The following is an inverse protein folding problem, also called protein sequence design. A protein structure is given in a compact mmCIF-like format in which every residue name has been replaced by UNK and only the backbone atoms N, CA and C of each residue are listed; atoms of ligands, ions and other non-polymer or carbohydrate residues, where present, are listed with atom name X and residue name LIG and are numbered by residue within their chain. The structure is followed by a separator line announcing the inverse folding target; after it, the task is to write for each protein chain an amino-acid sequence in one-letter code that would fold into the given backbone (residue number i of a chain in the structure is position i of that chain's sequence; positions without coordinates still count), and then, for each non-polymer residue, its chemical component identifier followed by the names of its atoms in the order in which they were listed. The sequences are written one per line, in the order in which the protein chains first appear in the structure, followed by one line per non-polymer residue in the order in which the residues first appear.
data_IF_751236293461
#
_entry.id   IF_751236293461
#
_cell.length_a   1.000
_cell.length_b   1.000
_cell.length_c   1.000
_cell.angle_alpha   90.00
_cell.angle_beta   90.00
_cell.angle_gamma   90.00
#
_symmetry.space_group_name_H-M   'P 1'
#
loop_
_entity.id
_entity.type
_entity.pdbx_description
1 polymer ?
#
# COMPACT_ATOMS: atom_id res chain seq x y z
N UNK A 1 12.14 -19.17 -20.30
CA UNK A 1 12.14 -19.89 -19.12
C UNK A 1 12.44 -18.41 -18.27
N UNK A 2 11.77 -18.65 -17.08
CA UNK A 2 12.57 -16.96 -16.37
C UNK A 2 13.31 -16.89 -15.52
N UNK A 3 14.05 -15.91 -16.12
CA UNK A 3 15.29 -15.77 -15.37
C UNK A 3 15.76 -15.76 -14.25
N UNK A 4 14.42 -15.43 -13.32
CA UNK A 4 14.35 -14.44 -11.98
C UNK A 4 13.46 -15.34 -11.01
N UNK A 5 13.46 -16.60 -11.34
CA UNK A 5 12.78 -17.63 -10.38
C UNK A 5 10.98 -17.00 -10.07
N UNK A 6 10.45 -17.55 -9.13
CA UNK A 6 9.61 -17.08 -8.51
C UNK A 6 9.94 -15.22 -8.18
N UNK A 7 9.32 -14.72 -8.20
CA UNK A 7 9.45 -12.95 -7.44
C UNK A 7 8.46 -13.32 -6.31
N UNK A 8 8.97 -12.94 -5.30
CA UNK A 8 8.24 -12.89 -3.77
C UNK A 8 8.06 -11.37 -3.81
N UNK A 9 6.31 -10.97 -4.17
CA UNK A 9 5.51 -9.21 -3.86
C UNK A 9 5.03 -9.33 -2.43
N UNK A 10 5.46 -8.20 -1.80
CA UNK A 10 6.06 -8.06 -0.44
C UNK A 10 4.46 -6.41 -0.60
N UNK A 11 3.18 -7.60 0.83
CA UNK A 11 1.80 -6.36 1.03
C UNK A 11 1.83 -6.07 2.31
N UNK A 12 1.19 -4.84 2.59
CA UNK A 12 0.56 -5.13 4.02
C UNK A 12 -0.84 -6.06 3.84
N UNK A 13 -1.24 -6.58 5.09
CA UNK A 13 -2.44 -7.37 5.21
C UNK A 13 -3.69 -6.95 5.34
N UNK A 14 -3.66 -5.61 4.99
CA UNK A 14 -5.25 -5.03 5.18
C UNK A 14 -5.84 -5.56 3.23
N UNK A 15 -7.41 -5.24 3.54
CA UNK A 15 -8.04 -6.24 2.28
C UNK A 15 -7.86 -5.48 1.20
N UNK A 16 -7.89 -3.91 1.32
CA UNK A 16 -7.42 -3.26 0.13
C UNK A 16 -5.72 -3.51 -0.49
N UNK A 17 -4.46 -3.78 0.41
CA UNK A 17 -3.43 -3.62 -0.04
C UNK A 17 -3.48 -5.56 -0.56
N UNK A 18 -3.64 -5.93 -0.14
CA UNK A 18 -4.09 -7.22 -0.76
C UNK A 18 -5.01 -7.30 -2.34
N UNK A 19 -5.81 -6.35 -2.40
CA UNK A 19 -6.57 -6.58 -3.93
C UNK A 19 -5.26 -5.75 -5.06
N UNK A 20 -4.87 -4.49 -4.56
CA UNK A 20 -3.56 -3.62 -5.11
C UNK A 20 -2.84 -4.70 -5.40
N UNK A 21 -1.82 -5.36 -4.31
CA UNK A 21 -1.37 -6.56 -4.63
C UNK A 21 -1.62 -7.53 -5.81
N UNK A 22 -2.66 -8.06 -5.95
CA UNK A 22 -3.28 -8.59 -6.78
C UNK A 22 -2.93 -8.42 -8.00
N UNK A 23 -3.74 -7.07 -8.07
CA UNK A 23 -4.02 -6.38 -9.10
C UNK A 23 -2.42 -5.94 -10.15
N UNK A 24 -1.30 -6.23 -8.98
CA UNK A 24 -0.04 -6.15 -9.74
C UNK A 24 0.59 -7.22 -10.21
N UNK A 25 0.31 -8.28 -9.12
CA UNK A 25 0.62 -9.65 -9.69
C UNK A 25 -0.04 -10.46 -11.16
N UNK A 26 -0.87 -9.88 -11.01
CA UNK A 26 -1.93 -9.93 -12.21
C UNK A 26 -1.37 -9.79 -13.74
N UNK A 27 -0.54 -8.32 -13.32
CA UNK A 27 -0.38 -7.94 -14.44
C UNK A 27 1.12 -7.99 -15.46
N UNK A 28 2.04 -8.86 -13.89
CA UNK A 28 3.42 -9.62 -13.68
C UNK A 28 3.24 -10.56 -14.39
N UNK A 29 2.28 -11.44 -13.65
CA UNK A 29 1.86 -12.85 -14.31
C UNK A 29 1.80 -13.35 -15.67
N UNK A 30 0.65 -12.36 -16.10
CA UNK A 30 0.45 -11.95 -17.64
C UNK A 30 1.56 -12.03 -18.73
N UNK A 31 2.67 -11.04 -18.35
CA UNK A 31 3.90 -10.88 -18.90
C UNK A 31 4.82 -12.16 -18.83
N UNK A 32 4.68 -13.61 -18.08
CA UNK A 32 5.29 -14.49 -17.76
C UNK A 32 5.85 -14.84 -17.15
N UNK A 33 6.14 -14.26 -15.98
CA UNK A 33 6.40 -14.24 -14.63
C UNK A 33 6.01 -15.34 -13.58
N UNK A 34 6.50 -15.67 -12.81
CA UNK A 34 6.15 -16.21 -11.73
C UNK A 34 6.12 -15.17 -10.33
N UNK A 35 5.14 -15.10 -9.58
CA UNK A 35 4.58 -14.52 -8.46
C UNK A 35 3.99 -14.77 -7.54
N UNK A 36 4.93 -14.61 -6.54
CA UNK A 36 4.09 -15.42 -4.97
C UNK A 36 3.77 -13.92 -3.92
N UNK A 37 2.89 -13.85 -3.44
CA UNK A 37 2.46 -12.50 -2.93
C UNK A 37 2.59 -13.11 -1.31
N UNK A 38 3.27 -12.57 -0.24
CA UNK A 38 3.91 -12.21 0.65
C UNK A 38 3.21 -11.14 1.52
N UNK A 39 2.65 -11.48 2.93
CA UNK A 39 2.16 -10.54 4.02
C UNK A 39 3.02 -10.39 4.91
N UNK A 40 3.48 -9.25 4.70
CA UNK A 40 4.43 -8.70 5.69
C UNK A 40 3.68 -7.78 6.82
N UNK A 41 3.99 -8.62 8.32
CA UNK A 41 3.35 -8.43 9.15
C UNK A 41 4.16 -7.04 10.15
N UNK A 42 3.50 -6.33 9.99
CA UNK A 42 3.44 -4.73 10.76
C UNK A 42 3.57 -5.32 12.22
N UNK A 43 4.53 -4.98 12.81
CA UNK A 43 4.90 -4.53 14.24
C UNK A 43 4.20 -3.06 14.34
N UNK A 44 3.03 -3.07 14.64
CA UNK A 44 2.11 -1.56 14.15
C UNK A 44 2.01 -1.42 16.10
N UNK A 45 3.32 -1.30 16.99
CA UNK A 45 3.37 -0.58 18.06
C UNK A 45 2.28 0.10 18.60
N UNK A 46 1.70 0.83 17.31
CA UNK A 46 0.59 1.44 17.52
C UNK A 46 -0.73 1.22 18.27
N UNK A 47 -1.06 1.99 18.93
CA UNK A 47 -3.07 1.38 19.30
C UNK A 47 -3.62 2.18 18.15
N UNK A 48 -4.48 1.20 17.73
CA UNK A 48 -5.90 1.51 16.83
C UNK A 48 -5.87 3.42 17.27
N UNK A 49 -6.35 3.76 18.79
CA UNK A 49 -6.94 4.96 19.18
C UNK A 49 -5.77 6.46 18.79
N UNK A 50 -4.85 6.36 18.54
CA UNK A 50 -3.46 6.68 18.24
C UNK A 50 -4.14 7.82 16.48
N UNK A 51 -4.13 9.01 16.70
CA UNK A 51 -4.35 10.32 15.61
C UNK A 51 -3.26 9.70 14.48
N UNK A 52 -3.46 9.50 13.29
CA UNK A 52 -2.78 9.37 11.75
C UNK A 52 -1.92 11.03 12.36
N UNK A 53 -2.14 12.20 12.69
CA UNK A 53 -1.76 13.61 12.94
C UNK A 53 -0.32 13.20 13.48
N UNK A 54 -0.20 12.09 15.02
CA UNK A 54 0.69 12.17 15.76
C UNK A 54 1.75 11.24 15.70
N UNK A 55 1.47 10.32 14.53
CA UNK A 55 2.46 9.21 14.28
C UNK A 55 3.45 10.05 12.88
N UNK A 56 4.56 9.38 13.46
CA UNK A 56 5.67 9.88 12.00
C UNK A 56 5.24 9.18 10.50
N UNK A 57 5.05 9.84 9.91
CA UNK A 57 4.15 9.17 8.70
C UNK A 57 4.80 7.91 7.86
N UNK A 58 6.48 8.14 8.11
CA UNK A 58 7.19 7.27 7.79
C UNK A 58 7.06 6.27 8.53
N UNK A 59 7.16 6.10 9.52
CA UNK A 59 7.48 4.32 10.59
C UNK A 59 5.84 4.32 10.08
N UNK A 60 4.41 4.11 9.99
CA UNK A 60 3.43 3.25 10.24
C UNK A 60 3.26 2.60 8.97
N UNK A 61 3.75 2.79 7.37
CA UNK A 61 3.01 2.31 6.45
C UNK A 61 4.16 1.33 5.46
N UNK A 62 5.37 2.08 5.35
CA UNK A 62 6.49 1.60 4.62
C UNK A 62 7.58 1.09 5.37
N UNK A 63 7.84 1.64 6.77
CA UNK A 63 9.33 0.26 6.71
C UNK A 63 9.55 -1.03 7.34
N UNK A 64 8.19 -1.70 7.29
CA UNK A 64 8.57 -2.97 7.50
C UNK A 64 8.63 -3.88 6.33
N UNK A 65 8.06 -3.04 5.09
CA UNK A 65 8.08 -3.43 3.38
C UNK A 65 9.37 -3.24 3.02
N UNK A 66 10.32 -1.76 3.63
CA UNK A 66 11.47 -1.42 3.41
C UNK A 66 12.06 -2.05 4.25
N UNK A 67 12.07 -2.69 5.34
CA UNK A 67 13.42 -3.31 5.82
C UNK A 67 13.14 -5.21 5.67
N UNK A 68 12.25 -5.78 4.74
CA UNK A 68 12.07 -6.85 3.94
C UNK A 68 12.54 -6.80 2.70
N UNK A 69 12.33 -5.68 2.20
CA UNK A 69 13.30 -5.38 0.45
C UNK A 69 14.50 -5.41 1.02
N UNK A 70 15.28 -4.84 1.65
CA UNK A 70 16.76 -4.42 1.94
C UNK A 70 17.23 -5.75 2.58
N UNK A 71 16.52 -6.30 3.15
CA UNK A 71 16.80 -8.18 4.00
C UNK A 71 16.59 -8.87 3.03
N UNK A 72 16.21 -8.61 1.58
CA UNK A 72 15.99 -9.69 0.35
C UNK A 72 14.88 -10.74 0.77
N UNK A 73 14.43 -10.22 1.90
CA UNK A 73 12.89 -11.10 2.35
C UNK A 73 11.69 -11.35 1.01
N UNK A 74 11.41 -10.02 0.39
CA UNK A 74 10.74 -9.58 -0.90
C UNK A 74 11.58 -9.14 -1.38
N UNK A 75 10.76 -9.17 -3.02
CA UNK A 75 11.84 -8.55 -4.30
C UNK A 75 10.93 -7.16 -4.69
N UNK A 76 9.90 -7.07 -3.82
CA UNK A 76 8.95 -5.72 -4.61
C UNK A 76 8.09 -6.30 -3.46
N UNK A 77 7.56 -4.21 -3.37
CA UNK A 77 6.77 -3.66 -2.24
C UNK A 77 5.55 -3.31 -3.07
N UNK A 78 4.70 -3.59 -2.97
CA UNK A 78 3.16 -2.19 -3.58
C UNK A 78 2.51 -1.98 -2.34
N UNK A 79 2.39 -0.57 -2.43
CA UNK A 79 1.83 0.33 -1.96
C UNK A 79 0.76 1.18 -2.34
N UNK A 80 -0.04 2.20 -2.21
CA UNK A 80 -1.01 3.33 -2.40
C UNK A 80 0.40 4.41 -2.41
N UNK A 81 0.61 4.97 -3.36
CA UNK A 81 1.49 6.02 -3.85
C UNK A 81 1.24 7.22 -3.06
N UNK A 82 0.31 7.56 -2.26
CA UNK A 82 0.01 8.56 -1.14
C UNK A 82 0.34 8.06 0.02
N UNK A 83 1.29 6.97 0.31
CA UNK A 83 1.70 6.52 1.32
C UNK A 83 3.22 6.32 0.93
N UNK A 84 3.64 6.68 0.25
CA UNK A 84 5.48 6.00 -0.09
C UNK A 84 6.10 7.70 0.12
N UNK A 85 7.01 7.72 0.95
CA UNK A 85 7.91 9.16 1.37
C UNK A 85 8.46 9.72 0.31
N UNK A 86 8.46 10.69 0.09
CA UNK A 86 8.95 11.59 -0.74
C UNK A 86 10.88 11.44 -1.46
N UNK A 87 11.29 11.14 0.18
CA UNK A 87 12.74 10.29 0.33
C UNK A 87 12.87 8.62 0.18
N UNK A 88 13.02 8.20 -0.47
CA UNK A 88 12.96 6.94 -0.31
C UNK A 88 14.38 6.20 0.66
N UNK A 89 14.38 5.06 1.31
CA UNK A 89 15.17 4.92 2.01
C UNK A 89 16.59 4.37 1.01
N UNK A 90 17.90 4.67 1.11
CA UNK A 90 19.27 3.79 0.45
C UNK A 90 19.01 2.49 -0.12
N UNK A 91 19.33 1.99 -1.17
CA UNK A 91 18.89 0.81 -1.82
C UNK A 91 17.69 0.61 -2.04
N UNK A 92 16.52 1.69 -1.69
CA UNK A 92 14.77 1.00 -2.32
C UNK A 92 14.93 2.24 -3.43
N UNK A 93 14.37 1.52 -4.93
CA UNK A 93 13.77 2.61 -6.02
C UNK A 93 12.43 2.10 -6.14
N UNK A 94 11.76 3.45 -6.29
CA UNK A 94 10.25 3.76 -7.27
C UNK A 94 10.51 3.06 -8.46
N UNK A 95 10.65 1.59 -9.17
CA UNK A 95 11.15 1.19 -9.72
C UNK A 95 9.62 1.06 -10.76
N UNK A 96 8.15 1.74 -10.93
CA UNK A 96 6.72 1.34 -11.36
C UNK A 96 5.89 2.13 -10.60
N UNK A 97 4.72 2.94 -11.35
CA UNK A 97 3.20 3.73 -11.21
C UNK A 97 2.32 2.82 -11.71
N UNK A 98 1.55 2.19 -10.94
CA UNK A 98 0.63 1.65 -12.00
C UNK A 98 -0.07 2.77 -12.55
N UNK A 99 -1.45 2.77 -13.63
CA UNK A 99 -2.69 3.59 -14.32
C UNK A 99 -3.27 3.71 -13.03
N UNK A 100 -3.49 5.23 -12.98
CA UNK A 100 -4.23 5.79 -11.53
C UNK A 100 -6.00 5.51 -11.63
N UNK A 101 -6.14 5.34 -10.78
CA UNK A 101 -8.02 5.11 -10.58
C UNK A 101 -8.59 6.38 -10.27
N UNK A 102 -9.42 6.95 -10.23
CA UNK A 102 -10.23 8.02 -9.99
C UNK A 102 -9.82 8.23 -8.97
N UNK A 103 -8.92 10.01 -8.71
CA UNK A 103 -8.30 10.49 -7.62
C UNK A 103 -9.31 11.54 -6.84
N UNK A 104 -10.33 11.35 -6.73
CA UNK A 104 -11.32 12.19 -6.35
C UNK A 104 -11.77 11.86 -4.83
N UNK A 105 -11.78 12.56 -3.97
CA UNK A 105 -12.70 12.03 -3.02
C UNK A 105 -13.97 11.75 -2.79
N UNK A 106 -14.62 10.99 -1.99
CA UNK A 106 -16.09 9.98 -2.10
C UNK A 106 -16.70 10.88 -0.81
N UNK A 107 -17.25 11.44 -0.43
CA UNK A 107 -18.31 11.89 0.35
C UNK A 107 -19.68 10.51 0.53
N UNK A 108 -19.47 9.65 1.86
CA UNK A 108 -20.07 8.55 2.74
C UNK A 108 -21.11 9.36 3.68
N UNK A 109 -22.47 9.44 3.34
CA UNK A 109 -23.27 9.63 4.39
C UNK A 109 -24.22 8.46 4.02
N UNK A 110 -24.50 7.95 5.92
CA UNK A 110 -25.93 6.88 6.06
C UNK A 110 -26.73 7.43 5.58
N UNK A 111 -27.41 9.11 5.66
CA UNK A 111 -28.52 9.43 5.40
C UNK A 111 -28.61 9.65 3.99
N UNK A 112 -27.51 10.07 3.41
CA UNK A 112 -27.19 9.90 1.32
C UNK A 112 -27.41 11.26 1.50
N UNK A 113 -26.65 12.14 1.98
CA UNK A 113 -26.33 13.91 2.47
C UNK A 113 -25.44 13.51 1.31
N UNK A 114 -25.68 15.03 0.51
CA UNK A 114 -24.60 15.87 -0.40
C UNK A 114 -23.55 16.80 0.38
N UNK A 115 -22.79 17.00 0.65
CA UNK A 115 -21.94 18.42 1.16
C UNK A 115 -23.08 19.65 1.22
N UNK A 116 -23.37 19.99 0.46
CA UNK A 116 -24.67 20.69 0.69
C UNK A 116 -25.78 20.81 1.98
N UNK A 117 -26.33 19.46 1.76
CA UNK A 117 -27.59 18.93 2.34
C UNK A 117 -27.10 18.40 3.92
N UNK A 118 -25.75 18.67 4.39
CA UNK A 118 -25.29 18.33 5.98
C UNK A 118 -26.02 19.18 6.53
N UNK A 119 -26.77 18.76 7.65
CA UNK A 119 -27.57 19.42 8.81
C UNK A 119 -26.24 20.28 9.33
N UNK A 120 -26.33 21.28 10.34
CA UNK A 120 -25.75 21.79 11.09
C UNK A 120 -25.05 21.25 12.40
N UNK A 121 -23.93 20.93 12.11
CA UNK A 121 -23.51 20.15 13.63
C UNK A 121 -22.91 18.65 13.26
N UNK A 122 -23.28 18.38 11.92
CA UNK A 122 -22.89 17.27 11.55
C UNK A 122 -21.07 16.51 12.04
N UNK A 123 -21.19 15.63 12.21
CA UNK A 123 -19.89 15.01 12.64
C UNK A 123 -19.27 14.06 11.88
#
# INVERSE_FOLDING_TARGET
MNPFGTLVLGTRGSRLALTQSETCAEKLRARGLRVEIRVVRTTSDHRPETPLSVIDRRDVFTRQLDEALLAGEIDLAVHSLKDVPTELPEGIVLTAISERHDPSDALVSGAGWDVDGLPGGAT
#
